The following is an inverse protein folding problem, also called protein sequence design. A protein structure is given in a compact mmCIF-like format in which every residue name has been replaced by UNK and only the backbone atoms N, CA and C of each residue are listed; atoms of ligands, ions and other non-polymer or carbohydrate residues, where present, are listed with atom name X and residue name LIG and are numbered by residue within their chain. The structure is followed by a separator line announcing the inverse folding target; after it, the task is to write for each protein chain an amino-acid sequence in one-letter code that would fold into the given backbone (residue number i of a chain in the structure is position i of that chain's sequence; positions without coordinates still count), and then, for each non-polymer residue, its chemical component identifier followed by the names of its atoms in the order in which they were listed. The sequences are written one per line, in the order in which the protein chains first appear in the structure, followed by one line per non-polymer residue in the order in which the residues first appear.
data_IF_008650679460
#
_entry.id   IF_008650679460
#
_cell.length_a   1.000
_cell.length_b   1.000
_cell.length_c   1.000
_cell.angle_alpha   90.00
_cell.angle_beta   90.00
_cell.angle_gamma   90.00
#
_symmetry.space_group_name_H-M   'P 1'
#
loop_
_entity.id
_entity.type
_entity.pdbx_description
1 polymer ?
#
# COMPACT_ATOMS: atom_id res chain seq x y z
N UNK A 1 -36.62 -43.22 -36.98
CA UNK A 1 -34.99 -43.15 -37.25
C UNK A 1 -34.97 -41.90 -36.65
N UNK A 2 -35.73 -40.53 -36.45
CA UNK A 2 -35.52 -39.22 -36.29
C UNK A 2 -35.66 -38.68 -34.39
N UNK A 3 -35.27 -39.17 -34.02
CA UNK A 3 -35.38 -39.05 -32.53
C UNK A 3 -34.18 -38.86 -32.12
N UNK A 4 -33.29 -39.12 -32.53
CA UNK A 4 -31.92 -39.29 -32.30
C UNK A 4 -30.88 -37.85 -32.99
N UNK A 5 -31.62 -37.35 -33.82
CA UNK A 5 -31.05 -35.77 -34.29
C UNK A 5 -31.41 -34.71 -33.06
N UNK A 6 -32.86 -35.26 -32.86
CA UNK A 6 -33.26 -33.63 -31.48
C UNK A 6 -32.45 -33.92 -30.36
N UNK A 7 -31.26 -34.74 -29.87
CA UNK A 7 -30.51 -34.89 -28.77
C UNK A 7 -29.21 -34.28 -29.09
N UNK A 8 -28.82 -34.19 -29.91
CA UNK A 8 -27.21 -33.65 -30.07
C UNK A 8 -27.47 -32.07 -30.09
N UNK A 9 -28.63 -31.23 -30.50
CA UNK A 9 -28.27 -29.57 -30.35
C UNK A 9 -28.47 -29.53 -29.17
N UNK A 10 -29.19 -29.83 -27.97
CA UNK A 10 -29.44 -29.46 -26.39
C UNK A 10 -27.68 -30.06 -26.14
N UNK A 11 -27.20 -31.07 -26.28
CA UNK A 11 -25.90 -31.33 -25.82
C UNK A 11 -24.73 -30.53 -26.40
N UNK A 12 -24.69 -29.86 -27.93
CA UNK A 12 -23.66 -29.16 -28.02
C UNK A 12 -23.91 -27.58 -27.43
N UNK A 13 -24.87 -27.58 -27.00
CA UNK A 13 -25.85 -25.89 -26.73
C UNK A 13 -25.25 -26.17 -25.11
N UNK A 14 -25.57 -27.11 -24.20
CA UNK A 14 -24.63 -27.37 -23.18
C UNK A 14 -24.33 -27.57 -22.76
N UNK A 15 -22.68 -27.73 -23.76
CA UNK A 15 -21.18 -27.75 -23.98
C UNK A 15 -20.86 -26.58 -24.28
N UNK A 16 -21.70 -25.77 -25.27
CA UNK A 16 -21.26 -24.42 -25.22
C UNK A 16 -21.40 -23.54 -23.77
N UNK A 17 -22.58 -23.68 -23.16
CA UNK A 17 -22.84 -23.58 -22.16
C UNK A 17 -22.08 -23.95 -20.75
N UNK A 18 -21.40 -24.97 -20.66
CA UNK A 18 -19.83 -25.64 -19.74
C UNK A 18 -19.31 -25.04 -20.48
N UNK A 19 -18.43 -24.59 -21.11
CA UNK A 19 -17.22 -24.47 -22.08
C UNK A 19 -17.06 -22.65 -22.12
N UNK A 20 -18.84 -22.34 -21.83
CA UNK A 20 -18.28 -21.01 -21.35
C UNK A 20 -18.49 -20.67 -19.64
N UNK A 21 -18.35 -21.84 -18.94
CA UNK A 21 -17.92 -21.74 -17.90
C UNK A 21 -18.03 -20.80 -17.01
N UNK A 22 -19.75 -20.02 -17.05
CA UNK A 22 -20.16 -18.91 -16.73
C UNK A 22 -19.56 -17.89 -15.83
N UNK A 23 -19.48 -17.24 -17.39
CA UNK A 23 -18.74 -15.50 -17.50
C UNK A 23 -19.38 -14.63 -16.07
N UNK A 24 -20.47 -14.99 -15.68
CA UNK A 24 -21.02 -14.54 -14.24
C UNK A 24 -20.53 -15.14 -13.26
N UNK A 25 -19.56 -16.53 -12.93
CA UNK A 25 -19.52 -16.76 -11.89
C UNK A 25 -18.16 -16.24 -12.06
N UNK A 26 -17.16 -16.28 -12.97
CA UNK A 26 -15.96 -15.87 -13.26
C UNK A 26 -16.12 -14.18 -13.28
N UNK A 27 -16.35 -13.15 -13.08
CA UNK A 27 -16.92 -12.34 -12.83
C UNK A 27 -17.14 -12.00 -11.45
N UNK A 28 -17.88 -12.52 -10.96
CA UNK A 28 -18.66 -12.54 -9.36
C UNK A 28 -16.74 -13.15 -8.77
N UNK A 29 -16.27 -14.22 -8.88
CA UNK A 29 -15.20 -14.53 -8.30
C UNK A 29 -14.51 -13.45 -8.37
N UNK A 30 -13.85 -12.48 -9.42
CA UNK A 30 -13.36 -11.16 -9.70
C UNK A 30 -13.54 -10.55 -8.61
N UNK A 31 -14.87 -10.01 -8.59
CA UNK A 31 -14.99 -9.01 -7.84
C UNK A 31 -15.44 -9.45 -6.46
N UNK A 32 -15.46 -10.39 -6.01
CA UNK A 32 -14.88 -11.25 -4.93
C UNK A 32 -13.32 -10.83 -4.35
N UNK A 33 -12.55 -11.27 -5.09
CA UNK A 33 -11.31 -10.94 -4.76
C UNK A 33 -11.04 -9.24 -4.90
N UNK A 34 -11.45 -8.60 -5.58
CA UNK A 34 -10.90 -7.43 -5.33
C UNK A 34 -11.60 -6.44 -4.18
N UNK A 35 -12.61 -7.01 -3.66
CA UNK A 35 -12.90 -6.81 -2.48
C UNK A 35 -12.15 -7.08 -1.57
N UNK A 36 -11.80 -8.53 -1.74
CA UNK A 36 -11.14 -8.80 -0.62
C UNK A 36 -9.54 -8.29 -0.09
N UNK A 37 -8.79 -7.96 -1.69
CA UNK A 37 -7.79 -7.21 -1.60
C UNK A 37 -7.71 -6.10 -1.47
N UNK A 38 -9.04 -5.28 -1.74
CA UNK A 38 -9.22 -3.69 -1.16
C UNK A 38 -9.09 -3.52 0.72
N UNK A 39 -10.02 -4.55 0.76
CA UNK A 39 -10.54 -5.03 2.59
C UNK A 39 -9.39 -5.08 3.14
N UNK A 40 -8.32 -5.95 3.08
CA UNK A 40 -7.09 -6.27 2.76
C UNK A 40 -5.89 -5.19 3.29
N UNK A 41 -6.17 -3.94 2.21
CA UNK A 41 -4.69 -2.98 1.84
C UNK A 41 -5.56 -1.98 2.71
N UNK A 42 -6.41 -1.96 2.82
CA UNK A 42 -7.81 -0.68 3.99
C UNK A 42 -7.31 -0.95 5.47
N UNK A 43 -7.48 -2.47 5.66
CA UNK A 43 -6.87 -2.48 7.45
C UNK A 43 -5.33 -2.85 6.93
N UNK A 44 -4.56 -2.74 6.22
CA UNK A 44 -3.03 -2.32 6.49
C UNK A 44 -2.72 -0.90 6.81
N UNK A 45 -3.35 0.11 6.66
CA UNK A 45 -3.25 1.48 7.03
C UNK A 45 -2.95 1.85 8.27
N UNK A 46 -3.67 1.10 9.15
CA UNK A 46 -3.19 1.60 10.89
C UNK A 46 -1.34 1.06 11.23
N UNK A 47 -1.10 0.52 10.06
CA UNK A 47 0.46 0.20 10.33
C UNK A 47 1.01 1.06 9.27
N UNK A 48 0.66 1.89 9.26
CA UNK A 48 1.36 3.10 7.68
C UNK A 48 1.55 4.07 9.39
N UNK A 49 3.69 4.54 8.69
CA UNK A 49 3.84 5.90 9.76
C UNK A 49 3.53 7.03 8.72
N UNK A 50 3.34 7.07 8.15
CA UNK A 50 2.35 8.44 7.38
C UNK A 50 1.90 7.54 5.86
N UNK A 51 1.17 9.20 5.44
CA UNK A 51 0.34 9.15 4.34
C UNK A 51 0.74 10.54 4.03
N UNK A 52 1.29 10.04 2.12
CA UNK A 52 1.00 11.52 1.90
C UNK A 52 0.12 11.74 0.42
N UNK A 53 -0.03 13.01 0.30
CA UNK A 53 -1.43 13.19 -0.56
C UNK A 53 -0.86 14.53 -1.01
N UNK A 54 -1.55 14.26 -2.29
CA UNK A 54 -2.12 15.42 -3.23
C UNK A 54 -3.28 15.64 -3.17
N UNK A 55 -4.11 16.61 -2.31
CA UNK A 55 -4.86 16.92 -1.35
C UNK A 55 -6.14 16.22 -2.17
N UNK A 56 -6.59 16.58 -3.39
CA UNK A 56 -7.88 16.22 -3.76
C UNK A 56 -7.59 14.64 -4.63
N UNK A 57 -6.43 14.27 -5.54
CA UNK A 57 -6.37 13.55 -5.92
C UNK A 57 -5.85 11.93 -5.61
N UNK A 58 -4.38 12.79 -4.73
CA UNK A 58 -4.02 10.94 -4.50
C UNK A 58 -3.48 10.68 -2.94
N UNK A 59 -3.61 9.46 -2.40
CA UNK A 59 -2.97 9.04 -0.94
C UNK A 59 -2.55 7.82 -1.44
N UNK A 60 -1.37 8.02 -0.70
CA UNK A 60 -0.31 6.81 -0.22
C UNK A 60 0.05 6.79 0.94
N UNK A 61 -0.17 5.82 1.70
CA UNK A 61 0.13 4.94 3.11
C UNK A 61 1.79 4.26 2.99
N UNK A 62 2.72 4.72 3.72
CA UNK A 62 3.74 4.52 3.78
C UNK A 62 4.39 3.44 5.16
N UNK A 63 4.57 2.59 5.21
CA UNK A 63 5.38 2.04 6.54
C UNK A 63 6.63 1.70 6.36
N UNK A 64 7.38 2.10 7.31
CA UNK A 64 8.99 1.72 7.60
C UNK A 64 8.96 0.46 8.91
N UNK A 65 9.74 -0.83 8.88
CA UNK A 65 10.23 -1.23 9.62
C UNK A 65 11.52 -1.15 9.86
N UNK A 66 12.54 -0.25 10.55
CA UNK A 66 13.77 -0.54 10.27
C UNK A 66 14.33 -2.59 10.86
N UNK A 67 13.53 -3.34 11.48
CA UNK A 67 14.00 -4.50 11.94
C UNK A 67 14.33 -5.52 10.88
N UNK A 68 12.55 -5.23 9.73
CA UNK A 68 12.63 -6.00 9.04
C UNK A 68 12.59 -5.89 7.39
N UNK A 69 12.35 -4.64 7.18
CA UNK A 69 12.20 -4.18 5.66
C UNK A 69 14.09 -3.58 5.47
N UNK A 70 14.41 -3.45 4.32
CA UNK A 70 15.54 -2.55 3.67
C UNK A 70 15.08 -1.39 3.23
N UNK A 71 13.98 -1.41 2.70
CA UNK A 71 13.04 0.07 2.66
C UNK A 71 11.85 0.53 2.63
N UNK A 72 11.30 1.77 2.82
CA UNK A 72 9.61 1.86 3.00
C UNK A 72 8.70 1.17 2.33
N UNK A 73 7.83 0.50 2.69
CA UNK A 73 6.90 -0.11 1.90
C UNK A 73 5.56 0.88 1.85
N UNK A 74 5.05 0.40 0.73
CA UNK A 74 3.13 0.89 0.38
C UNK A 74 2.48 0.03 0.75
N UNK A 75 1.82 0.50 2.13
CA UNK A 75 0.59 -0.34 2.26
C UNK A 75 -0.79 0.02 1.68
N UNK A 76 -0.61 1.00 1.47
CA UNK A 76 -1.89 1.35 0.60
C UNK A 76 -2.03 2.30 -0.33
N UNK A 77 -2.48 2.51 -1.62
CA UNK A 77 -2.84 3.73 -2.25
C UNK A 77 -4.33 3.87 -2.91
N UNK A 78 -4.62 5.09 -3.11
CA UNK A 78 -5.66 5.67 -4.12
C UNK A 78 -6.06 6.84 -4.73
N UNK A 79 -6.94 6.62 -5.43
CA UNK A 79 -6.88 7.98 -6.24
C UNK A 79 -8.16 8.43 -5.86
N UNK A 80 -9.16 9.19 -5.47
CA UNK A 80 -10.38 10.25 -6.10
C UNK A 80 -11.04 9.95 -4.49
N UNK A 81 -11.59 8.79 -4.86
CA UNK A 81 -12.91 8.54 -3.41
C UNK A 81 -11.86 7.30 -2.47
N UNK A 82 -11.03 6.71 -3.15
CA UNK A 82 -10.02 6.03 -2.16
C UNK A 82 -9.29 6.71 -1.48
N UNK A 83 -8.73 7.90 -2.15
CA UNK A 83 -7.60 8.57 -1.28
C UNK A 83 -8.18 9.50 -0.52
N UNK A 84 -9.31 9.93 -0.49
CA UNK A 84 -10.35 10.12 0.70
C UNK A 84 -10.67 9.43 1.89
N UNK A 85 -10.81 7.86 1.36
CA UNK A 85 -11.14 7.00 2.47
C UNK A 85 -9.51 6.92 3.33
N UNK A 86 -8.71 6.37 2.31
CA UNK A 86 -7.35 6.29 3.05
C UNK A 86 -7.10 7.56 4.16
N UNK A 87 -7.46 8.69 3.87
CA UNK A 87 -6.78 10.20 4.46
C UNK A 87 -7.80 9.88 5.62
N UNK A 88 -9.33 9.34 5.50
CA UNK A 88 -9.86 9.03 6.90
C UNK A 88 -9.45 7.98 7.99
N UNK A 89 -9.30 6.68 7.57
CA UNK A 89 -8.57 5.74 7.88
C UNK A 89 -7.12 6.99 8.86
N UNK A 90 -6.47 6.97 8.00
CA UNK A 90 -5.10 7.87 8.60
C UNK A 90 -5.69 8.57 9.97
N UNK A 91 -6.85 9.73 9.77
CA UNK A 91 -7.13 10.70 10.69
C UNK A 91 -7.39 9.75 12.04
N UNK A 92 -8.21 8.87 12.12
CA UNK A 92 -8.89 8.03 13.29
C UNK A 92 -7.92 7.43 13.85
N UNK A 93 -6.58 6.67 13.09
CA UNK A 93 -5.42 5.98 13.46
C UNK A 93 -4.36 7.67 13.97
N UNK A 94 -4.84 8.76 13.95
CA UNK A 94 -3.45 9.52 14.62
C UNK A 94 -2.08 9.69 13.45
N UNK A 95 -2.69 8.81 12.39
CA UNK A 95 -0.95 8.92 11.45
C UNK A 95 -0.97 10.28 10.60
N UNK A 96 0.01 10.38 10.67
CA UNK A 96 0.41 11.93 10.21
C UNK A 96 0.20 11.90 8.44
N UNK A 97 -0.70 12.78 7.70
CA UNK A 97 -0.97 13.32 6.82
C UNK A 97 -0.06 14.52 5.96
N UNK A 98 0.78 13.66 5.54
CA UNK A 98 1.66 15.08 4.86
C UNK A 98 1.20 15.57 3.45
N UNK A 99 1.18 16.54 2.53
CA UNK A 99 0.89 16.98 1.54
C UNK A 99 2.30 17.00 0.32
N UNK A 100 2.72 15.98 -0.62
CA UNK A 100 4.00 16.41 -1.54
C UNK A 100 3.07 15.98 -2.87
N UNK A 101 2.40 16.66 -3.27
CA UNK A 101 1.79 16.32 -4.66
C UNK A 101 3.01 15.97 -5.55
N UNK A 102 4.28 15.97 -6.16
CA UNK A 102 4.97 15.54 -6.80
C UNK A 102 5.47 13.92 -5.88
N UNK A 103 5.70 13.37 -4.72
CA UNK A 103 5.90 11.80 -4.67
C UNK A 103 4.73 11.22 -4.56
N UNK A 104 3.53 12.12 -3.66
CA UNK A 104 2.60 11.51 -4.00
C UNK A 104 1.66 10.58 -5.47
N UNK A 105 2.06 11.24 -6.31
CA UNK A 105 2.00 11.18 -7.90
C UNK A 105 2.72 10.05 -8.54
N UNK A 106 4.40 10.47 -7.89
CA UNK A 106 5.34 9.00 -8.50
C UNK A 106 5.27 7.90 -7.60
N UNK A 107 5.06 7.89 -6.37
CA UNK A 107 4.76 6.45 -5.34
C UNK A 107 3.18 6.23 -5.71
N UNK A 108 2.24 6.48 -6.39
CA UNK A 108 1.36 5.80 -6.85
C UNK A 108 1.39 5.08 -8.09
N UNK A 109 2.21 5.92 -8.97
CA UNK A 109 2.65 5.53 -10.61
C UNK A 109 3.49 4.47 -10.43
N UNK A 110 4.40 4.41 -9.67
CA UNK A 110 5.93 3.57 -9.47
C UNK A 110 5.83 2.04 -8.92
N UNK A 111 4.83 2.51 -7.57
CA UNK A 111 5.17 1.31 -6.33
C UNK A 111 3.96 0.83 -6.00
N UNK A 112 3.09 -0.76 -6.38
CA UNK A 112 2.07 -1.69 -6.32
C UNK A 112 2.01 -1.58 -4.75
N UNK A 113 1.35 -1.52 -4.04
CA UNK A 113 0.68 -2.57 -2.90
C UNK A 113 1.84 -3.25 -2.32
N UNK A 114 2.02 -3.76 -1.25
CA UNK A 114 2.95 -4.49 -0.29
C UNK A 114 4.46 -4.21 -1.09
N UNK A 115 4.73 -3.41 -2.12
CA UNK A 115 6.01 -3.52 -2.44
C UNK A 115 6.84 -2.20 -1.87
N UNK A 116 7.80 -2.37 -1.94
CA UNK A 116 9.19 -1.72 -1.22
C UNK A 116 9.09 -0.40 -2.83
N UNK A 117 9.35 0.23 -1.64
CA UNK A 117 9.93 1.87 -2.83
C UNK A 117 10.90 1.78 -3.55
N UNK A 118 11.38 1.69 -4.73
CA UNK A 118 12.36 1.77 -5.58
C UNK A 118 13.23 2.74 -5.38
N UNK A 119 15.20 2.59 -5.49
CA UNK A 119 16.03 3.73 -5.15
C UNK A 119 15.79 5.06 -5.94
N UNK A 120 15.06 5.84 -7.02
CA UNK A 120 15.18 6.64 -7.44
C UNK A 120 14.03 7.39 -6.54
N UNK A 121 13.19 6.65 -5.60
CA UNK A 121 12.61 7.75 -4.71
C UNK A 121 13.16 7.42 -3.05
N UNK A 122 14.49 7.30 -3.36
CA UNK A 122 14.70 7.26 -1.78
C UNK A 122 14.92 8.38 -1.00
N UNK A 123 15.61 9.24 -1.96
CA UNK A 123 16.14 10.70 -1.04
C UNK A 123 15.21 11.43 -1.19
N UNK A 124 13.90 11.44 -1.93
CA UNK A 124 12.20 12.12 -1.04
C UNK A 124 11.65 11.45 -0.70
N UNK A 125 11.78 10.30 -0.07
CA UNK A 125 11.18 9.38 1.04
C UNK A 125 11.83 9.67 2.58
N UNK A 126 13.27 9.55 2.47
CA UNK A 126 14.28 9.95 3.16
C UNK A 126 13.55 11.13 3.96
N UNK A 127 13.83 12.18 3.04
CA UNK A 127 13.12 13.58 3.64
C UNK A 127 11.84 13.63 4.40
N UNK A 128 10.80 13.50 3.53
CA UNK A 128 9.55 12.68 4.37
C UNK A 128 9.71 12.38 5.50
N UNK A 129 10.41 11.05 5.62
CA UNK A 129 10.26 10.45 6.80
C UNK A 129 11.11 11.72 8.20
N UNK A 130 12.60 12.15 7.70
CA UNK A 130 12.83 12.82 8.59
C UNK A 130 11.84 14.07 8.86
N UNK A 131 10.85 14.09 8.03
CA UNK A 131 10.06 15.52 8.33
C UNK A 131 9.25 15.26 9.57
N UNK A 132 8.61 13.78 9.00
CA UNK A 132 7.23 13.29 10.05
C UNK A 132 8.03 12.82 11.69
N UNK A 133 9.89 12.43 11.64
CA UNK A 133 9.82 12.20 12.63
C UNK A 133 10.32 14.08 13.81
N UNK A 134 10.35 14.75 13.14
CA UNK A 134 10.42 16.22 13.43
C UNK A 134 9.49 16.63 13.95
N UNK A 135 7.66 16.23 13.19
CA UNK A 135 6.62 16.43 13.59
C UNK A 135 6.27 15.37 15.23
N UNK A 136 6.33 14.24 15.06
CA UNK A 136 5.73 13.61 16.14
C UNK A 136 6.68 13.62 17.50
N UNK A 137 8.12 14.14 17.28
CA UNK A 137 8.89 14.75 18.33
C UNK A 137 7.94 15.73 18.81
N UNK A 138 7.27 16.67 17.89
CA UNK A 138 6.62 18.17 18.69
C UNK A 138 5.81 18.02 18.99
N UNK A 139 5.26 16.19 18.90
CA UNK A 139 3.64 16.22 19.35
C UNK A 139 4.11 15.38 20.58
N UNK A 140 5.59 15.43 21.15
CA UNK A 140 5.92 14.61 22.66
C UNK A 140 6.37 12.92 22.28
N UNK A 141 6.32 12.37 20.57
CA UNK A 141 6.42 11.01 20.57
C UNK A 141 7.60 10.84 20.33
N UNK A 142 8.30 10.06 20.27
CA UNK A 142 9.19 9.19 19.91
C UNK A 142 8.98 7.99 18.53
N UNK A 143 9.57 8.64 17.40
CA UNK A 143 9.03 7.89 16.13
C UNK A 143 10.11 6.50 15.99
N UNK A 144 8.74 5.44 15.99
CA UNK A 144 9.28 3.70 16.06
C UNK A 144 10.29 3.70 15.00
N UNK A 145 10.41 3.88 13.90
CA UNK A 145 11.37 3.74 12.74
C UNK A 145 12.65 4.83 12.83
N UNK A 146 13.08 5.34 14.19
CA UNK A 146 14.00 5.93 14.24
C UNK A 146 14.87 5.29 15.36
N UNK A 147 14.46 4.48 16.19
CA UNK A 147 15.06 3.79 16.76
C UNK A 147 16.55 3.10 16.94
N UNK A 148 16.67 2.64 15.55
CA UNK A 148 17.81 1.76 15.77
C UNK A 148 18.75 2.69 14.70
N UNK A 149 18.29 3.41 13.67
CA UNK A 149 18.83 4.27 12.99
C UNK A 149 20.06 5.19 14.03
N UNK A 150 19.17 6.13 14.97
CA UNK A 150 20.04 6.33 16.55
C UNK A 150 20.50 5.61 17.25
N UNK A 151 20.34 4.47 17.57
CA UNK A 151 21.25 3.61 18.47
C UNK A 151 22.83 3.20 17.74
N UNK A 152 22.39 2.63 16.15
CA UNK A 152 23.30 2.45 15.16
C UNK A 152 24.86 3.61 15.11
N UNK A 153 23.86 5.21 15.01
CA UNK A 153 24.89 6.28 15.21
C UNK A 153 25.61 6.46 16.10
N UNK A 154 25.29 6.05 16.96
CA UNK A 154 25.25 6.58 19.10
C UNK A 154 26.35 5.68 19.03
N UNK A 155 26.25 4.07 18.70
CA UNK A 155 27.51 3.04 19.23
C UNK A 155 28.66 3.64 17.84
N UNK A 156 28.61 4.24 16.45
CA UNK A 156 29.55 4.80 16.00
C UNK A 156 30.22 5.82 16.30
N UNK A 157 29.42 6.72 17.18
CA UNK A 157 30.01 7.61 17.20
C UNK A 157 30.93 7.65 18.93
N UNK A 158 30.14 6.14 19.58
CA UNK A 158 31.30 6.16 20.61
C UNK A 158 32.53 5.40 20.28
N UNK A 159 32.53 4.44 19.10
CA UNK A 159 33.32 3.89 18.59
C UNK A 159 34.38 5.08 18.03
N UNK A 160 34.11 5.77 17.46
CA UNK A 160 35.13 6.87 16.85
C UNK A 160 35.63 7.35 17.84
N UNK A 161 34.50 7.80 19.13
CA UNK A 161 35.54 8.85 20.10
C UNK A 161 36.83 7.75 20.90
N UNK A 162 36.52 6.14 20.82
CA UNK A 162 37.34 5.52 21.39
C UNK A 162 38.55 4.95 21.05
N UNK A 163 38.63 5.44 19.16
CA UNK A 163 39.64 5.49 18.60
C UNK A 163 40.94 6.50 18.32
N UNK A 164 40.28 7.86 19.10
CA UNK A 164 41.13 8.84 19.17
C UNK A 164 41.26 9.36 20.57
#
# INVERSE_FOLDING_TARGET
YIKSLRMSKQEVKDEFKQQEGNQEIKAKIRQIMMKNAMNKMMSAIPTANVVVTNPTHYAVALRFDNDKEAAPVVVAKGIDHLAIRIKGIARENEILIVENPPLARELYRLVDVDRMIPPELFNAVVELFQYVAILERKRGREPEFMRKAQQKAEIQNIQRQKIA
#
